data_IF_357168381914
#
_entry.id   IF_357168381914
#
_cell.length_a   1.000
_cell.length_b   1.000
_cell.length_c   1.000
_cell.angle_alpha   90.00
_cell.angle_beta   90.00
_cell.angle_gamma   90.00
#
_symmetry.space_group_name_H-M   'P 1'
#
loop_
_entity.id
_entity.type
_entity.pdbx_description
1 polymer ?
#
# COMPACT_ATOMS: atom_id res chain seq x y z
N UNK A 1 13.95 17.36 38.64
CA UNK A 1 14.02 16.08 37.66
C UNK A 1 13.00 15.76 37.13
N UNK A 2 12.64 15.32 36.49
CA UNK A 2 11.50 15.06 35.70
C UNK A 2 10.44 13.92 36.37
N UNK A 3 9.30 13.67 36.45
CA UNK A 3 8.46 12.90 36.97
C UNK A 3 8.43 11.63 36.05
N UNK A 4 9.23 10.86 36.00
CA UNK A 4 9.02 9.94 34.63
C UNK A 4 8.67 8.59 34.93
N UNK A 5 7.35 8.34 33.76
CA UNK A 5 6.18 6.68 34.00
C UNK A 5 6.74 5.78 34.51
N UNK A 6 8.30 5.51 34.37
CA UNK A 6 9.16 4.12 35.00
C UNK A 6 8.91 4.06 36.75
N UNK A 7 9.19 5.88 37.04
CA UNK A 7 9.82 6.16 38.31
C UNK A 7 8.21 5.74 39.45
N UNK A 8 7.17 6.63 38.85
CA UNK A 8 6.02 5.85 39.29
C UNK A 8 5.54 4.85 39.48
N UNK A 9 5.68 4.11 38.10
CA UNK A 9 5.18 2.82 37.90
C UNK A 9 6.17 1.49 38.99
N UNK A 10 7.37 1.98 39.12
CA UNK A 10 8.22 1.21 40.12
C UNK A 10 8.01 1.62 41.76
N UNK A 11 7.65 2.67 41.69
CA UNK A 11 6.47 2.97 43.07
C UNK A 11 5.84 2.40 43.50
N UNK A 12 4.41 2.11 42.19
CA UNK A 12 3.24 1.55 42.49
C UNK A 12 3.57 0.33 42.68
N UNK A 13 3.96 -0.74 41.69
CA UNK A 13 3.99 -1.77 41.04
C UNK A 13 5.14 -1.98 40.83
N UNK A 14 6.19 -2.62 41.78
CA UNK A 14 7.47 -3.01 41.56
C UNK A 14 7.41 -4.16 40.48
N UNK A 15 6.74 -5.11 40.43
CA UNK A 15 6.78 -6.77 39.92
C UNK A 15 6.35 -5.94 38.19
N UNK A 16 5.11 -5.40 38.31
CA UNK A 16 4.96 -5.13 36.87
C UNK A 16 6.31 -4.16 35.97
N UNK A 17 6.89 -3.35 36.83
CA UNK A 17 7.64 -2.78 36.75
C UNK A 17 8.88 -3.63 35.76
N UNK A 18 9.16 -5.06 36.59
CA UNK A 18 10.36 -5.42 36.38
C UNK A 18 10.20 -6.32 35.30
N UNK A 19 8.83 -6.93 35.38
CA UNK A 19 8.18 -7.54 34.02
C UNK A 19 8.54 -6.85 32.48
N UNK A 20 8.09 -5.65 32.43
CA UNK A 20 8.19 -5.20 31.41
C UNK A 20 9.41 -4.68 31.04
N UNK A 21 10.42 -4.51 32.09
CA UNK A 21 11.99 -4.16 31.91
C UNK A 21 12.20 -5.31 31.42
N UNK A 22 12.53 -6.60 32.07
CA UNK A 22 12.36 -8.21 31.35
C UNK A 22 11.96 -8.35 29.77
N UNK A 23 10.91 -7.76 29.70
CA UNK A 23 10.11 -8.02 28.40
C UNK A 23 11.15 -7.47 27.07
N UNK A 24 11.14 -6.08 27.29
CA UNK A 24 12.14 -4.95 26.61
C UNK A 24 13.03 -5.71 26.43
N UNK A 25 14.09 -6.59 27.59
CA UNK A 25 15.48 -6.64 27.25
C UNK A 25 15.41 -7.83 26.64
N UNK A 26 14.56 -8.86 26.83
CA UNK A 26 14.49 -10.24 26.31
C UNK A 26 14.06 -9.87 24.57
N UNK A 27 13.05 -9.05 24.48
CA UNK A 27 12.45 -8.69 22.82
C UNK A 27 14.01 -8.12 22.12
N UNK A 28 15.06 -7.30 23.27
CA UNK A 28 15.43 -6.62 22.09
C UNK A 28 16.78 -7.86 21.69
N UNK A 29 17.27 -8.21 22.74
CA UNK A 29 18.18 -9.44 22.91
C UNK A 29 17.64 -10.73 21.13
N UNK A 30 16.49 -10.76 21.56
CA UNK A 30 16.20 -11.69 20.86
C UNK A 30 15.99 -11.15 19.20
N UNK A 31 15.80 -10.25 19.19
CA UNK A 31 15.59 -9.28 18.00
C UNK A 31 17.55 -9.23 17.68
N UNK A 32 18.40 -9.43 18.21
CA UNK A 32 19.69 -9.35 17.73
C UNK A 32 20.11 -10.33 17.96
N UNK A 33 19.66 -11.48 17.92
CA UNK A 33 20.87 -12.92 17.72
C UNK A 33 20.82 -13.31 16.51
N UNK A 34 21.95 -13.93 15.99
CA UNK A 34 22.34 -14.42 15.08
C UNK A 34 21.33 -15.84 14.78
N UNK A 35 20.53 -16.40 15.33
CA UNK A 35 19.76 -17.81 15.36
C UNK A 35 18.05 -17.27 14.95
N UNK A 36 17.70 -15.64 15.18
CA UNK A 36 16.74 -15.58 15.44
C UNK A 36 16.10 -15.89 13.76
N UNK A 37 15.53 -17.06 13.16
CA UNK A 37 14.77 -16.73 11.60
C UNK A 37 14.25 -15.64 11.29
N UNK A 38 13.66 -14.77 12.18
CA UNK A 38 13.37 -13.64 11.60
C UNK A 38 13.67 -12.03 11.63
N UNK A 39 14.97 -12.38 11.84
CA UNK A 39 15.98 -11.14 11.72
C UNK A 39 15.89 -10.16 10.83
N UNK A 40 14.84 -10.31 9.69
CA UNK A 40 14.45 -9.39 8.81
C UNK A 40 13.14 -8.51 9.47
N UNK A 41 12.60 -9.24 10.56
CA UNK A 41 11.38 -8.86 11.05
C UNK A 41 12.04 -7.87 12.46
N UNK A 42 11.44 -6.41 12.35
CA UNK A 42 11.77 -5.67 13.62
C UNK A 42 11.19 -5.96 14.44
N UNK A 43 11.42 -7.28 15.58
CA UNK A 43 10.81 -7.64 16.82
C UNK A 43 10.95 -6.52 17.93
N UNK A 44 10.52 -5.63 17.74
CA UNK A 44 10.51 -4.51 19.27
C UNK A 44 9.40 -4.61 19.55
N UNK A 45 9.31 -4.56 21.17
CA UNK A 45 7.90 -4.26 21.95
C UNK A 45 7.36 -2.71 21.41
N UNK A 46 8.13 -2.30 20.66
CA UNK A 46 7.46 -1.07 20.23
C UNK A 46 6.81 -1.06 18.44
N UNK A 47 6.87 -1.91 18.32
CA UNK A 47 6.65 -2.32 16.70
C UNK A 47 5.64 -2.67 16.73
N UNK A 48 5.53 -4.08 18.21
CA UNK A 48 4.08 -4.74 18.47
C UNK A 48 2.84 -3.71 18.88
N UNK A 49 3.22 -3.22 19.93
CA UNK A 49 2.68 -2.69 19.96
C UNK A 49 2.02 -1.25 19.44
N UNK A 50 2.75 -1.12 18.09
CA UNK A 50 2.50 0.21 17.12
C UNK A 50 1.21 -0.68 15.80
N UNK A 51 1.40 -1.83 16.06
CA UNK A 51 0.74 -2.97 15.09
C UNK A 51 -0.38 -3.06 15.91
N UNK A 52 -0.65 -3.29 17.31
CA UNK A 52 -1.80 -3.16 17.75
C UNK A 52 -3.00 -1.94 18.31
N UNK A 53 -2.05 -0.97 18.50
CA UNK A 53 -2.36 0.09 19.14
C UNK A 53 -2.38 1.08 18.32
N UNK A 54 -2.19 1.20 16.95
CA UNK A 54 -2.57 2.12 15.65
C UNK A 54 -4.61 2.05 15.69
N UNK A 55 -4.88 3.11 15.91
CA UNK A 55 -6.46 2.96 15.82
C UNK A 55 -6.87 2.47 14.74
N UNK A 56 -7.67 1.16 14.48
CA UNK A 56 -7.97 0.62 13.53
C UNK A 56 -8.97 2.35 12.42
N UNK A 57 -8.56 2.55 11.91
CA UNK A 57 -9.26 3.75 10.87
C UNK A 57 -10.10 2.95 10.23
N UNK A 58 -11.39 2.69 10.77
CA UNK A 58 -12.68 2.03 9.71
C UNK A 58 -12.91 2.56 8.71
N UNK A 59 -12.58 2.24 7.47
CA UNK A 59 -13.27 2.67 6.36
C UNK A 59 -14.52 2.60 6.17
N UNK A 60 -15.24 3.37 6.04
CA UNK A 60 -16.42 3.04 5.71
C UNK A 60 -16.93 1.99 4.34
N UNK A 61 -15.78 2.21 3.46
CA UNK A 61 -15.89 1.33 2.25
C UNK A 61 -14.54 0.87 1.81
N UNK A 62 -13.91 0.11 1.41
CA UNK A 62 -12.57 -0.28 0.72
C UNK A 62 -13.23 -0.71 -0.91
N UNK A 63 -12.01 -0.16 -1.65
CA UNK A 63 -12.32 0.37 -3.03
C UNK A 63 -11.61 -0.95 -4.20
N UNK A 64 -12.27 -1.33 -4.57
CA UNK A 64 -12.45 -2.86 -5.61
C UNK A 64 -12.35 -1.96 -7.18
N UNK A 65 -11.58 -2.57 -8.10
CA UNK A 65 -11.74 -2.01 -9.44
C UNK A 65 -11.68 -3.71 -10.20
N UNK A 66 -12.89 -3.55 -10.86
CA UNK A 66 -13.70 -4.21 -12.63
C UNK A 66 -12.95 -3.97 -13.37
N UNK A 67 -12.01 -4.72 -14.89
CA UNK A 67 -11.55 -4.94 -15.50
C UNK A 67 -12.47 -5.64 -16.31
N UNK A 68 -13.36 -4.71 -17.38
CA UNK A 68 -13.66 -5.29 -19.04
C UNK A 68 -13.46 -5.39 -20.06
N UNK A 69 -12.96 -6.43 -20.48
CA UNK A 69 -12.05 -6.49 -21.98
C UNK A 69 -13.19 -6.97 -23.05
N UNK A 70 -13.73 -6.57 -24.03
CA UNK A 70 -14.78 -6.90 -24.81
C UNK A 70 -15.76 -7.60 -24.34
N UNK A 71 -16.33 -6.75 -23.02
CA UNK A 71 -17.60 -6.88 -22.31
C UNK A 71 -17.22 -8.11 -21.44
N UNK A 72 -16.46 -8.99 -21.29
CA UNK A 72 -16.24 -9.89 -20.12
C UNK A 72 -15.58 -9.26 -19.09
N UNK A 73 -15.57 -9.44 -17.94
CA UNK A 73 -14.88 -9.35 -17.06
C UNK A 73 -13.40 -10.02 -16.92
N UNK A 74 -12.68 -9.47 -16.66
CA UNK A 74 -11.26 -10.30 -16.46
C UNK A 74 -11.26 -10.56 -14.84
N UNK A 75 -11.16 -11.32 -14.32
CA UNK A 75 -11.14 -11.86 -12.90
C UNK A 75 -9.20 -11.53 -13.27
N UNK A 76 -9.38 -10.72 -11.50
CA UNK A 76 -7.99 -10.90 -11.34
C UNK A 76 -7.26 -12.58 -10.91
N UNK A 77 -6.35 -12.69 -11.05
CA UNK A 77 -5.54 -13.97 -10.67
C UNK A 77 -5.65 -14.25 -9.80
N UNK A 78 -5.65 -15.55 -8.73
CA UNK A 78 -5.53 -15.80 -7.45
C UNK A 78 -4.33 -15.53 -6.73
N UNK A 79 -4.26 -15.44 -5.57
CA UNK A 79 -3.02 -15.12 -4.70
C UNK A 79 -1.68 -16.17 -5.05
N UNK A 80 -2.00 -17.33 -5.26
CA UNK A 80 -1.57 -18.24 -5.78
C UNK A 80 -0.63 -18.11 -7.08
N UNK A 81 -1.35 -17.10 -7.84
CA UNK A 81 -0.95 -17.12 -9.20
C UNK A 81 0.56 -16.26 -9.26
N UNK A 82 1.96 -17.23 -9.12
CA UNK A 82 2.62 -16.69 -9.60
C UNK A 82 2.78 -15.29 -10.60
N UNK A 83 2.18 -15.78 -11.69
CA UNK A 83 1.94 -14.82 -12.57
C UNK A 83 1.11 -13.95 -12.33
N UNK A 84 1.22 -13.07 -11.06
CA UNK A 84 0.44 -11.70 -11.17
C UNK A 84 0.04 -11.28 -12.30
N UNK A 85 -0.63 -10.91 -13.17
CA UNK A 85 -0.92 -9.44 -13.91
C UNK A 85 -0.48 -8.31 -13.49
N UNK A 86 0.98 -7.65 -14.04
CA UNK A 86 1.16 -6.32 -13.39
C UNK A 86 0.47 -5.43 -13.61
N UNK A 87 -0.56 -4.98 -14.02
CA UNK A 87 -2.01 -4.18 -14.33
C UNK A 87 -2.58 -3.92 -13.12
N UNK A 88 -2.58 -5.18 -12.04
CA UNK A 88 -3.62 -4.72 -10.88
C UNK A 88 -2.78 -3.92 -9.85
N UNK A 89 -1.80 -3.51 -9.96
CA UNK A 89 -1.03 -2.49 -9.22
C UNK A 89 -1.17 -1.19 -9.66
N UNK A 90 -1.55 -1.06 -11.67
CA UNK A 90 -0.92 0.08 -12.03
C UNK A 90 -2.66 1.05 -12.24
N UNK A 91 -3.48 0.00 -11.60
CA UNK A 91 -4.94 0.98 -11.70
C UNK A 91 -5.29 1.68 -11.20
N UNK A 92 -4.59 0.98 -9.82
CA UNK A 92 -4.95 2.45 -8.31
C UNK A 92 -3.98 3.46 -8.43
N UNK A 93 -3.03 2.87 -8.88
CA UNK A 93 -1.66 4.18 -9.24
C UNK A 93 -2.35 5.22 -10.28
N UNK A 94 -2.73 4.84 -11.62
CA UNK A 94 -3.37 5.21 -12.56
C UNK A 94 -4.47 6.52 -12.00
N UNK A 95 -5.57 5.97 -11.17
CA UNK A 95 -6.24 6.62 -10.17
C UNK A 95 -6.24 7.36 -9.19
N UNK A 96 -5.07 7.32 -8.83
CA UNK A 96 -4.30 8.41 -7.75
C UNK A 96 -3.72 9.22 -8.58
N UNK A 97 -3.22 9.16 -9.80
CA UNK A 97 -2.98 10.19 -10.97
C UNK A 97 -4.08 11.25 -11.34
N UNK A 98 -4.77 10.67 -11.91
CA UNK A 98 -6.70 11.36 -12.68
C UNK A 98 -6.77 11.98 -11.46
N UNK A 99 -7.01 11.60 -9.94
CA UNK A 99 -7.53 12.19 -8.58
C UNK A 99 -6.88 13.68 -8.95
N UNK A 100 -5.87 13.75 -8.60
CA UNK A 100 -4.34 14.69 -8.82
C UNK A 100 -4.29 15.51 -10.12
N UNK A 101 -5.21 15.91 -11.05
CA UNK A 101 -4.98 16.44 -12.50
C UNK A 101 -3.81 15.75 -13.43
N UNK A 102 -4.04 14.60 -13.30
CA UNK A 102 -2.49 13.64 -14.08
C UNK A 102 -1.27 13.94 -13.31
N UNK A 103 -0.66 14.31 -12.58
CA UNK A 103 0.41 15.18 -11.99
C UNK A 103 0.81 13.90 -10.85
N UNK A 104 2.33 13.51 -10.93
CA UNK A 104 3.14 12.74 -10.01
C UNK A 104 3.57 13.46 -8.77
N UNK A 105 2.69 13.53 -7.54
CA UNK A 105 2.90 14.31 -6.84
C UNK A 105 4.29 13.64 -6.06
N UNK A 106 4.78 12.57 -6.34
CA UNK A 106 6.11 12.20 -5.42
C UNK A 106 7.76 12.75 -6.79
N UNK A 107 7.22 13.75 -7.74
CA UNK A 107 8.46 14.57 -7.95
C UNK A 107 8.88 15.42 -7.02
N UNK A 108 8.49 15.92 -5.82
CA UNK A 108 8.95 16.62 -4.73
C UNK A 108 9.60 16.39 -4.11
N UNK A 109 8.99 14.75 -3.27
CA UNK A 109 9.56 14.02 -2.81
C UNK A 109 10.77 13.43 -3.02
N UNK A 110 10.57 13.33 -4.50
CA UNK A 110 12.59 12.40 -4.50
C UNK A 110 13.71 13.76 -5.16
N UNK A 111 12.89 15.10 -5.55
CA UNK A 111 13.65 16.17 -5.75
C UNK A 111 14.23 16.43 -4.13
N UNK A 112 13.41 16.54 -3.27
CA UNK A 112 14.03 16.71 -1.87
C UNK A 112 14.90 15.78 -1.51
N UNK A 113 14.29 14.34 -1.82
CA UNK A 113 15.24 13.79 -1.65
C UNK A 113 17.01 13.32 -2.00
N UNK A 114 16.82 13.40 -3.09
CA UNK A 114 18.37 13.43 -4.13
C UNK A 114 18.89 14.52 -3.71
N UNK A 115 18.32 16.17 -3.36
CA UNK A 115 19.05 17.12 -2.63
C UNK A 115 19.73 16.50 -1.41
N UNK A 116 18.96 16.05 -0.84
CA UNK A 116 19.86 15.47 0.60
C UNK A 116 20.90 14.26 0.64
N UNK A 117 20.71 14.05 -0.22
CA UNK A 117 21.72 12.50 -0.97
C UNK A 117 22.80 13.61 -1.69
N UNK A 118 22.71 14.48 -1.76
CA UNK A 118 24.02 15.62 -2.44
C UNK A 118 24.15 15.02 -3.94
N UNK A 119 22.86 14.82 -4.30
CA UNK A 119 23.08 13.71 -6.25
C UNK A 119 21.85 14.92 -6.79
N UNK A 120 22.31 15.20 -8.01
CA UNK A 120 21.44 15.86 -9.26
C UNK A 120 19.83 15.94 -9.18
N UNK A 121 19.14 16.81 -8.52
CA UNK A 121 17.86 16.86 -8.29
C UNK A 121 17.21 16.82 -9.73
N UNK A 122 17.78 16.90 -10.36
CA UNK A 122 16.87 16.96 -11.83
C UNK A 122 16.87 15.33 -12.39
N UNK A 123 17.78 14.37 -11.68
CA UNK A 123 17.02 12.70 -11.82
C UNK A 123 15.54 12.91 -11.39
N UNK A 124 14.79 13.47 -10.33
CA UNK A 124 13.73 13.58 -10.08
C UNK A 124 12.71 13.09 -11.27
N UNK A 125 13.02 14.02 -12.50
CA UNK A 125 12.06 13.60 -13.51
C UNK A 125 12.06 12.92 -14.32
N UNK A 126 13.16 11.63 -14.26
CA UNK A 126 13.46 10.30 -14.64
C UNK A 126 12.61 9.93 -13.65
N UNK A 127 12.79 10.00 -12.36
CA UNK A 127 12.19 8.53 -11.12
C UNK A 127 10.85 8.86 -11.39
N UNK A 128 10.13 9.89 -11.65
CA UNK A 128 8.65 10.39 -11.87
C UNK A 128 8.32 10.53 -12.80
N UNK A 129 6.67 10.31 -13.25
CA UNK A 129 5.82 9.92 -14.28
C UNK A 129 5.72 11.69 -15.11
N UNK A 130 5.92 12.05 -16.32
CA UNK A 130 4.94 13.13 -16.65
C UNK A 130 4.03 13.12 -16.79
N UNK A 131 2.98 13.97 -16.88
CA UNK A 131 1.60 13.83 -17.22
C UNK A 131 1.63 13.13 -19.00
N UNK A 132 2.20 13.52 -19.47
CA UNK A 132 2.16 12.70 -21.26
C UNK A 132 2.13 11.37 -20.90
N UNK A 133 3.33 10.99 -20.23
CA UNK A 133 3.47 9.30 -20.05
C UNK A 133 2.22 8.65 -19.29
N UNK A 134 1.42 9.75 -18.13
CA UNK A 134 0.50 8.95 -17.66
C UNK A 134 -0.69 9.07 -18.48
N UNK A 135 -0.80 9.66 -19.03
CA UNK A 135 -2.32 9.54 -20.42
C UNK A 135 -1.80 8.13 -21.20
N UNK A 136 -0.41 8.11 -21.38
CA UNK A 136 -0.38 6.98 -22.06
C UNK A 136 -1.17 5.62 -21.38
N UNK A 137 -1.13 5.40 -19.93
CA UNK A 137 -1.44 4.62 -19.52
C UNK A 137 -2.86 3.51 -20.26
N UNK A 138 -4.13 3.95 -20.62
CA UNK A 138 -5.17 3.63 -21.54
C UNK A 138 -4.23 2.69 -22.36
N UNK A 139 -3.73 3.15 -23.35
CA UNK A 139 -3.31 2.65 -24.35
C UNK A 139 -2.37 1.06 -24.22
N UNK A 140 -1.58 1.60 -22.91
CA UNK A 140 -0.46 0.42 -22.70
C UNK A 140 -1.36 -0.36 -22.09
N UNK A 141 -2.33 -0.16 -21.24
CA UNK A 141 -3.09 -0.91 -20.38
C UNK A 141 -3.86 -2.31 -21.54
N UNK A 142 -4.16 -1.94 -22.37
CA UNK A 142 -4.98 -2.49 -23.75
C UNK A 142 -3.58 -3.27 -24.35
N UNK A 143 -2.93 -2.65 -25.03
CA UNK A 143 -1.55 -3.42 -25.70
C UNK A 143 -1.17 -4.63 -24.58
N UNK A 144 -0.81 -4.27 -23.27
CA UNK A 144 -0.29 -5.40 -22.32
C UNK A 144 -1.16 -6.76 -22.04
N UNK A 145 -3.07 -6.20 -21.93
CA UNK A 145 -3.52 -7.21 -21.93
C UNK A 145 -4.04 -7.67 -23.35
N UNK A 146 -4.29 -7.54 -24.33
CA UNK A 146 -3.65 -7.76 -25.70
C UNK A 146 -2.87 -9.12 -25.89
N UNK A 147 -1.74 -8.63 -25.48
CA UNK A 147 -0.63 -9.28 -25.42
C UNK A 147 -0.71 -10.73 -24.17
N UNK A 148 -1.12 -10.34 -23.39
CA UNK A 148 -1.21 -11.21 -21.96
C UNK A 148 -2.32 -12.57 -22.57
N UNK A 149 -3.27 -12.05 -23.01
CA UNK A 149 -4.70 -12.67 -23.88
C UNK A 149 -4.22 -13.73 -25.10
N UNK A 150 -3.12 -13.14 -25.48
CA UNK A 150 -2.74 -13.88 -27.02
C UNK A 150 -4.00 -13.00 -28.51
N UNK A 151 -4.67 -12.44 -28.20
CA UNK A 151 -5.73 -11.76 -28.78
C UNK A 151 -5.83 -10.00 -28.68
N UNK A 152 -6.11 -9.27 -29.65
CA UNK A 152 -6.20 -8.03 -29.53
C UNK A 152 -7.47 -7.64 -29.44
N UNK A 153 -7.24 -6.04 -28.42
CA UNK A 153 -8.96 -6.62 -27.80
C UNK A 153 -9.27 -5.17 -28.27
N UNK A 154 -10.72 -5.35 -28.33
CA UNK A 154 -11.18 -3.79 -29.33
C UNK A 154 -11.45 -2.64 -28.48
N UNK A 155 -12.11 -2.89 -26.60
CA UNK A 155 -12.10 -2.41 -26.02
C UNK A 155 -11.98 -3.22 -24.73
N UNK A 156 -11.34 -1.85 -23.87
CA UNK A 156 -11.19 -2.09 -22.31
C UNK A 156 -12.22 -0.60 -21.66
N UNK A 157 -12.19 -1.25 -20.12
CA UNK A 157 -13.17 -0.34 -19.49
C UNK A 157 -12.92 -0.82 -17.94
N UNK A 158 -12.70 0.32 -17.18
CA UNK A 158 -12.18 -0.19 -15.98
C UNK A 158 -13.35 0.60 -14.82
N UNK A 159 -13.61 -0.04 -13.92
CA UNK A 159 -14.56 0.57 -13.30
C UNK A 159 -14.11 0.33 -11.38
N UNK A 160 -14.10 1.73 -11.30
CA UNK A 160 -13.95 1.51 -9.85
C UNK A 160 -15.28 1.77 -9.17
N UNK A 161 -15.09 0.18 -7.84
CA UNK A 161 -16.25 0.39 -6.80
C UNK A 161 -15.81 0.50 -5.67
N UNK A 162 -16.93 1.35 -4.76
CA UNK A 162 -17.07 1.67 -3.65
C UNK A 162 -18.31 0.94 -2.63
N UNK A 163 -16.92 -0.46 -2.05
CA UNK A 163 -17.51 -1.94 -1.12
C UNK A 163 -17.41 -1.90 0.11
N UNK A 164 -18.66 -1.94 0.85
CA UNK A 164 -18.87 -2.18 2.32
C UNK A 164 -19.37 -3.91 2.70
N UNK A 165 -19.15 -4.44 3.85
CA UNK A 165 -19.57 -5.29 4.27
C UNK A 165 -21.12 -4.79 5.02
N UNK A 166 -21.67 -5.47 4.88
CA UNK A 166 -23.27 -5.14 5.96
C UNK A 166 -22.81 -6.13 6.91
N UNK A 167 -24.00 -6.16 8.56
CA UNK A 167 -23.75 -6.66 9.88
C UNK A 167 -23.93 -8.17 9.30
N UNK A 168 -24.10 -8.51 8.34
CA UNK A 168 -23.94 -10.17 7.93
C UNK A 168 -22.75 -10.47 6.98
N UNK A 169 -21.74 -9.87 6.45
CA UNK A 169 -20.74 -9.86 6.12
C UNK A 169 -21.06 -10.13 5.01
N UNK A 170 -22.20 -9.43 3.99
CA UNK A 170 -22.37 -9.44 2.73
C UNK A 170 -21.77 -8.41 2.24
N UNK A 171 -21.32 -8.35 1.25
CA UNK A 171 -20.59 -7.52 0.09
C UNK A 171 -21.82 -6.51 -0.60
N UNK A 172 -21.77 -5.14 -0.28
CA UNK A 172 -22.36 -4.27 -0.95
C UNK A 172 -21.51 -3.22 -1.61
N UNK A 173 -21.86 -2.78 -2.89
CA UNK A 173 -21.17 -1.66 -3.60
C UNK A 173 -21.91 0.16 -3.68
N UNK A 174 -21.28 0.67 -2.98
CA UNK A 174 -21.90 1.74 -2.32
C UNK A 174 -22.35 2.56 -4.15
N UNK A 175 -21.36 2.64 -5.20
CA UNK A 175 -21.00 3.46 -5.76
C UNK A 175 -20.29 2.96 -6.82
N UNK A 176 -20.27 2.69 -8.20
CA UNK A 176 -19.30 2.87 -9.10
C UNK A 176 -18.87 3.95 -10.25
N UNK A 177 -18.03 4.53 -10.03
CA UNK A 177 -16.99 5.31 -11.20
C UNK A 177 -16.58 4.37 -12.44
N UNK A 178 -16.55 4.93 -13.41
CA UNK A 178 -16.00 4.78 -14.85
C UNK A 178 -14.37 5.45 -14.88
N UNK A 179 -13.55 4.86 -14.55
CA UNK A 179 -11.88 5.33 -14.75
C UNK A 179 -11.55 5.25 -16.47
N UNK A 180 -11.74 4.11 -16.91
CA UNK A 180 -11.95 4.24 -18.74
C UNK A 180 -12.40 3.86 -19.46
N UNK A 181 -12.51 4.22 -20.27
CA UNK A 181 -13.46 3.31 -22.02
C UNK A 181 -12.99 3.80 -22.94
N UNK A 182 -11.79 2.88 -23.47
CA UNK A 182 -11.34 2.51 -24.60
C UNK A 182 -11.35 2.18 -25.23
#
# INVERSE_FOLDING_TARGET
>A
MRDNYFKRLWQYNKLLCLAIFLFLTISTLLSKSPYNPYGAVTFSPFYTWDMFSSPYLEHNHTTAYELVADGATIYLPAYSDHKKMFYSYTIGKFDHYAQHGYTDDRYEHYQHKLTRLHLDPAYAKVLSNSRQNILKYPAWLKSYLSRNLGRELKNIKVYKHYIHYDEQGRQKVDSSIKLLDQ
#
